data_IF_104345870540
#
_entry.id   IF_104345870540
#
_cell.length_a   1.000
_cell.length_b   1.000
_cell.length_c   1.000
_cell.angle_alpha   90.00
_cell.angle_beta   90.00
_cell.angle_gamma   90.00
#
_symmetry.space_group_name_H-M   'P 1'
#
loop_
_entity.id
_entity.type
_entity.pdbx_description
1 polymer ?
#
# COMPACT_ATOMS: atom_id res chain seq x y z
N UNK A 1 59.08 45.70 61.24
CA UNK A 1 58.66 44.20 60.46
C UNK A 1 56.96 44.58 60.39
N UNK A 2 56.50 44.39 59.17
CA UNK A 2 55.56 44.46 58.92
C UNK A 2 55.18 43.17 57.93
N UNK A 3 54.43 42.57 58.30
CA UNK A 3 53.77 40.97 57.88
C UNK A 3 52.73 40.95 56.31
N UNK A 4 53.05 41.30 55.20
CA UNK A 4 52.02 40.97 54.18
C UNK A 4 51.17 39.96 53.81
N UNK A 5 49.83 40.08 54.15
CA UNK A 5 48.95 38.75 54.14
C UNK A 5 48.73 39.23 52.90
N UNK A 6 49.30 38.29 51.66
CA UNK A 6 48.35 38.22 50.50
C UNK A 6 46.99 37.33 50.43
N UNK A 7 45.96 38.15 49.83
CA UNK A 7 44.41 37.86 49.63
C UNK A 7 44.98 36.99 48.54
N UNK A 8 44.37 35.77 48.60
CA UNK A 8 43.87 34.64 47.21
C UNK A 8 42.61 35.17 46.75
N UNK A 9 42.35 35.10 45.65
CA UNK A 9 41.26 35.46 44.56
C UNK A 9 40.88 34.22 44.87
N UNK A 10 39.91 33.60 44.94
CA UNK A 10 38.64 32.79 44.93
C UNK A 10 38.33 33.15 43.40
N UNK A 11 39.30 32.16 42.34
CA UNK A 11 38.90 31.99 40.75
C UNK A 11 36.92 31.39 40.79
N UNK A 12 36.43 32.22 40.54
CA UNK A 12 34.97 31.07 40.17
C UNK A 12 34.83 30.76 39.18
N UNK A 13 34.59 28.92 39.44
CA UNK A 13 34.36 28.02 38.85
C UNK A 13 33.14 28.13 38.14
N UNK A 14 31.89 28.99 38.08
CA UNK A 14 30.83 28.68 37.88
C UNK A 14 30.18 28.72 36.67
N UNK A 15 31.23 29.19 35.77
CA UNK A 15 30.24 29.32 34.57
C UNK A 15 30.77 28.04 33.76
N UNK A 16 31.18 27.72 33.32
CA UNK A 16 31.62 26.63 32.40
C UNK A 16 30.66 25.35 32.33
N UNK A 17 29.84 25.27 33.49
CA UNK A 17 29.07 24.30 33.51
C UNK A 17 27.79 24.38 32.65
N UNK A 18 26.99 25.76 32.46
CA UNK A 18 25.94 25.85 31.72
C UNK A 18 26.22 26.08 30.32
N UNK A 19 27.05 26.58 29.84
CA UNK A 19 27.70 26.32 28.70
C UNK A 19 27.94 24.98 27.37
N UNK A 20 28.08 23.90 28.45
CA UNK A 20 28.54 22.21 28.39
C UNK A 20 27.03 22.10 28.10
N UNK A 21 25.66 22.18 29.00
CA UNK A 21 24.54 21.96 29.04
C UNK A 21 23.52 22.33 27.81
N UNK A 22 23.97 23.80 27.84
CA UNK A 22 23.54 23.96 26.31
C UNK A 22 23.60 23.24 25.33
N UNK A 23 25.24 23.39 25.31
CA UNK A 23 25.77 22.46 23.69
C UNK A 23 25.07 21.17 23.88
N UNK A 24 25.05 20.63 25.01
CA UNK A 24 24.44 18.89 24.93
C UNK A 24 23.12 18.99 24.59
N UNK A 25 22.07 20.08 25.03
CA UNK A 25 20.61 20.49 24.86
C UNK A 25 20.44 20.78 23.06
N UNK A 26 21.39 21.37 22.67
CA UNK A 26 21.58 21.63 21.20
C UNK A 26 21.52 20.69 20.00
N UNK A 27 22.74 19.76 20.87
CA UNK A 27 23.03 18.72 19.75
C UNK A 27 22.00 17.77 20.09
N UNK A 28 21.01 17.42 20.85
CA UNK A 28 19.76 16.67 21.53
C UNK A 28 19.13 17.09 20.34
N UNK A 29 18.30 18.28 20.42
CA UNK A 29 17.64 19.10 19.35
C UNK A 29 18.05 18.53 18.09
N UNK A 30 18.93 18.93 17.50
CA UNK A 30 19.53 18.32 16.35
C UNK A 30 19.49 16.92 15.78
N UNK A 31 19.68 16.25 16.88
CA UNK A 31 19.40 14.73 16.43
C UNK A 31 18.24 13.99 16.51
N UNK A 32 17.27 15.14 17.50
CA UNK A 32 15.67 14.85 17.19
C UNK A 32 15.42 15.30 15.98
N UNK A 33 15.67 16.59 15.51
CA UNK A 33 15.26 17.00 13.87
C UNK A 33 15.63 16.15 12.87
N UNK A 34 17.06 15.18 12.85
CA UNK A 34 17.65 14.61 11.87
C UNK A 34 16.77 13.09 12.20
N UNK A 35 16.26 12.58 13.46
CA UNK A 35 15.68 11.42 13.47
C UNK A 35 14.10 11.50 13.07
N UNK A 36 13.27 12.60 13.19
CA UNK A 36 12.28 12.76 13.18
C UNK A 36 12.05 13.09 11.37
N UNK A 37 13.05 13.77 10.56
CA UNK A 37 13.27 14.19 9.48
C UNK A 37 13.44 12.60 8.77
N UNK A 38 14.79 12.42 9.28
CA UNK A 38 14.61 10.60 8.42
C UNK A 38 13.95 9.70 8.71
N UNK A 39 12.93 9.65 9.94
CA UNK A 39 11.19 8.75 9.83
C UNK A 39 10.66 9.01 9.14
N UNK A 40 10.37 10.52 9.11
CA UNK A 40 9.35 11.14 7.87
C UNK A 40 9.41 10.40 6.48
N UNK A 41 10.79 10.90 6.14
CA UNK A 41 11.39 10.00 4.43
C UNK A 41 11.23 8.77 4.04
N UNK A 42 11.44 8.00 5.33
CA UNK A 42 11.36 6.52 5.67
C UNK A 42 10.03 6.06 5.58
N UNK A 43 9.18 6.61 6.42
CA UNK A 43 8.01 6.69 6.39
C UNK A 43 7.28 6.64 4.93
N UNK A 44 7.55 7.55 4.07
CA UNK A 44 7.20 8.12 3.02
C UNK A 44 6.61 6.91 1.74
N UNK A 45 5.52 6.79 1.37
CA UNK A 45 5.11 6.06 0.54
C UNK A 45 6.16 5.84 -0.54
N UNK A 46 7.11 6.99 -1.17
CA UNK A 46 7.68 6.79 -2.47
C UNK A 46 9.01 5.59 -2.12
N UNK A 47 9.76 6.07 -0.73
CA UNK A 47 10.89 5.30 -0.40
C UNK A 47 10.43 3.93 -0.14
N UNK A 48 9.27 3.68 0.81
CA UNK A 48 9.14 2.27 1.34
C UNK A 48 8.81 1.49 -0.28
N UNK A 49 8.10 1.87 -1.05
CA UNK A 49 7.93 1.19 -2.71
C UNK A 49 9.44 0.94 -2.95
N UNK A 50 9.90 1.52 -3.31
CA UNK A 50 11.43 1.70 -3.92
C UNK A 50 12.20 0.93 -3.15
N UNK A 51 12.30 0.92 -1.93
CA UNK A 51 13.35 0.29 -0.82
C UNK A 51 13.08 -0.74 0.27
N UNK A 52 11.66 -1.08 0.47
CA UNK A 52 11.15 -2.04 1.52
C UNK A 52 10.66 -3.36 0.78
N UNK A 53 9.53 -2.68 -0.44
CA UNK A 53 8.75 -3.65 -1.18
C UNK A 53 9.12 -3.68 -2.49
N UNK A 54 10.25 -4.54 -2.53
CA UNK A 54 11.07 -4.72 -4.20
C UNK A 54 10.50 -5.65 -4.68
N UNK A 55 8.67 -5.57 -5.42
CA UNK A 55 8.18 -6.70 -6.01
C UNK A 55 8.38 -6.56 -7.79
N UNK A 56 8.26 -7.29 -7.51
CA UNK A 56 8.40 -7.39 -9.65
C UNK A 56 7.04 -6.59 -10.36
N UNK A 57 7.47 -6.01 -11.25
CA UNK A 57 6.65 -5.27 -12.32
C UNK A 57 5.97 -4.50 -11.38
N UNK A 58 6.86 -3.58 -10.43
CA UNK A 58 6.33 -2.47 -9.30
C UNK A 58 6.46 -1.19 -10.37
N UNK A 59 6.46 -0.73 -11.51
CA UNK A 59 6.54 0.21 -12.13
C UNK A 59 5.28 0.26 -13.22
N UNK A 60 4.52 -0.71 -13.39
CA UNK A 60 3.28 -1.23 -14.23
C UNK A 60 2.09 -0.82 -13.06
N UNK A 61 2.29 -1.56 -11.99
CA UNK A 61 1.43 -1.44 -10.68
C UNK A 61 1.64 0.04 -10.55
N UNK A 62 2.17 0.48 -10.19
CA UNK A 62 2.33 1.89 -9.32
C UNK A 62 1.62 2.77 -10.37
N UNK A 63 2.04 2.79 -12.18
CA UNK A 63 1.42 3.38 -13.17
C UNK A 63 -0.14 3.31 -13.11
N UNK A 64 -0.61 1.82 -13.53
CA UNK A 64 -2.16 1.62 -13.81
C UNK A 64 -3.02 1.71 -12.62
N UNK A 65 -2.31 1.50 -10.46
CA UNK A 65 -2.80 2.02 -10.01
C UNK A 65 -3.05 3.40 -9.78
N UNK A 66 -2.12 4.29 -9.81
CA UNK A 66 -2.64 5.61 -9.91
C UNK A 66 -3.40 6.12 -10.99
N UNK A 67 -3.27 5.64 -12.35
CA UNK A 67 -4.39 5.65 -13.47
C UNK A 67 -5.84 5.39 -12.77
N UNK A 68 -6.25 4.42 -12.27
CA UNK A 68 -7.34 4.40 -11.90
C UNK A 68 -7.71 4.65 -10.22
N UNK A 69 -6.56 5.62 -9.68
CA UNK A 69 -7.35 6.03 -8.59
C UNK A 69 -7.32 4.71 -7.09
N UNK A 70 -6.47 3.66 -7.80
CA UNK A 70 -6.00 2.51 -6.87
C UNK A 70 -5.19 2.67 -5.99
N UNK A 71 -4.93 2.27 -4.75
CA UNK A 71 -3.91 1.74 -4.06
C UNK A 71 -2.88 1.29 -4.81
N UNK A 72 -1.57 1.37 -4.90
CA UNK A 72 -0.69 0.40 -5.33
C UNK A 72 0.00 -1.11 -4.74
N UNK A 73 -0.40 -0.80 -3.45
CA UNK A 73 -0.09 -1.81 -2.23
C UNK A 73 -1.21 -2.91 -2.11
N UNK A 74 -2.62 -1.90 -2.51
CA UNK A 74 -3.87 -2.72 -2.70
C UNK A 74 -3.43 -3.95 -3.71
N UNK A 75 -2.96 -3.59 -4.59
CA UNK A 75 -2.78 -4.45 -6.32
C UNK A 75 -1.95 -5.30 -6.05
N UNK A 76 -0.93 -4.73 -5.47
CA UNK A 76 0.43 -5.55 -5.04
C UNK A 76 0.16 -6.81 -3.89
N UNK A 77 -0.88 -6.72 -3.47
CA UNK A 77 -1.10 -7.71 -2.22
C UNK A 77 -1.97 -8.41 -2.82
N UNK A 78 -3.42 -7.96 -3.98
CA UNK A 78 -4.37 -9.18 -4.93
C UNK A 78 -2.95 -9.71 -5.64
N UNK A 79 -1.60 -9.15 -6.42
CA UNK A 79 -0.94 -9.89 -7.66
C UNK A 79 -0.04 -10.99 -6.41
N UNK A 80 -0.06 -10.83 -5.66
CA UNK A 80 0.67 -11.63 -4.34
C UNK A 80 -0.07 -12.65 -3.85
N UNK A 81 -1.33 -12.45 -3.63
CA UNK A 81 -2.56 -13.74 -3.69
C UNK A 81 -2.65 -14.38 -4.41
N UNK A 82 -2.99 -13.73 -5.76
CA UNK A 82 -3.62 -14.73 -7.19
C UNK A 82 -2.30 -15.53 -7.50
N UNK A 83 -1.33 -14.80 -7.69
CA UNK A 83 -0.14 -15.67 -8.57
C UNK A 83 1.31 -15.41 -7.77
N UNK A 84 1.40 -15.09 -6.53
CA UNK A 84 2.74 -14.98 -6.32
C UNK A 84 3.62 -14.27 -7.23
N UNK A 85 3.14 -12.98 -7.81
CA UNK A 85 4.04 -12.61 -8.66
C UNK A 85 4.45 -13.20 -10.17
N UNK A 86 3.25 -14.53 -10.51
CA UNK A 86 3.99 -15.65 -11.28
C UNK A 86 2.96 -15.26 -12.21
N UNK A 87 3.77 -14.44 -14.30
CA UNK A 87 2.90 -14.05 -14.82
C UNK A 87 2.34 -14.85 -15.74
N UNK A 88 2.64 -16.07 -16.16
CA UNK A 88 2.12 -16.92 -16.52
C UNK A 88 1.27 -17.91 -15.83
N UNK A 89 1.02 -17.88 -14.46
CA UNK A 89 -0.36 -18.35 -13.55
C UNK A 89 -1.48 -18.84 -14.59
N UNK A 90 -2.25 -19.96 -14.56
CA UNK A 90 -3.10 -20.02 -14.81
C UNK A 90 -3.94 -21.27 -13.56
N UNK A 91 -5.34 -20.69 -13.41
CA UNK A 91 -5.57 -21.51 -12.12
C UNK A 91 -6.44 -22.67 -12.97
N UNK A 92 -7.02 -23.60 -12.15
CA UNK A 92 -8.31 -25.05 -12.58
C UNK A 92 -9.14 -24.40 -12.82
N UNK A 93 -9.68 -23.14 -12.59
CA UNK A 93 -10.72 -23.16 -13.02
C UNK A 93 -10.63 -22.09 -14.45
N UNK A 94 -9.21 -21.48 -14.92
CA UNK A 94 -9.01 -20.90 -15.79
C UNK A 94 -8.55 -19.74 -15.69
N UNK A 95 -8.76 -18.86 -14.72
CA UNK A 95 -8.11 -17.62 -14.27
C UNK A 95 -6.45 -17.50 -14.33
N UNK A 96 -6.21 -16.07 -15.51
CA UNK A 96 -5.20 -15.88 -15.86
C UNK A 96 -3.97 -15.07 -15.98
N UNK A 97 -2.68 -14.77 -15.43
CA UNK A 97 -1.93 -14.34 -15.07
C UNK A 97 -2.06 -13.50 -13.77
N UNK A 98 -1.34 -12.53 -13.47
CA UNK A 98 -0.28 -11.70 -12.53
C UNK A 98 -1.70 -11.59 -11.49
N UNK A 99 -3.02 -11.00 -12.17
CA UNK A 99 -3.91 -10.92 -11.23
C UNK A 99 -5.56 -11.64 -11.60
N UNK A 100 -5.34 -12.88 -12.18
CA UNK A 100 -5.85 -13.99 -12.27
C UNK A 100 -7.37 -13.98 -12.60
N UNK A 101 -7.20 -13.14 -13.90
CA UNK A 101 -8.45 -12.60 -14.33
C UNK A 101 -8.79 -13.57 -15.08
N UNK A 102 -10.09 -14.08 -15.14
CA UNK A 102 -11.29 -14.66 -16.04
C UNK A 102 -11.23 -14.57 -17.29
N UNK A 103 -11.55 -15.10 -18.21
CA UNK A 103 -12.16 -14.53 -19.83
C UNK A 103 -12.84 -13.60 -19.75
N UNK A 104 -13.82 -14.88 -19.24
CA UNK A 104 -14.80 -13.62 -19.22
C UNK A 104 -15.17 -12.17 -18.64
N UNK A 105 -14.43 -11.89 -17.37
CA UNK A 105 -14.06 -10.55 -16.63
C UNK A 105 -13.33 -10.11 -17.80
N UNK A 106 -12.24 -10.60 -18.19
CA UNK A 106 -11.63 -10.30 -19.06
C UNK A 106 -12.07 -9.66 -20.82
N UNK A 107 -12.87 -9.95 -21.34
CA UNK A 107 -13.80 -9.75 -22.25
C UNK A 107 -14.81 -8.57 -21.62
N UNK A 108 -15.41 -8.68 -20.76
CA UNK A 108 -16.10 -7.59 -20.30
C UNK A 108 -15.25 -6.55 -19.77
N UNK A 109 -14.46 -6.58 -18.86
CA UNK A 109 -13.45 -5.29 -18.80
C UNK A 109 -12.98 -4.31 -19.80
N UNK A 110 -12.33 -5.64 -20.82
CA UNK A 110 -12.21 -5.04 -22.55
C UNK A 110 -13.13 -4.10 -22.38
N UNK A 111 -14.35 -4.40 -23.23
CA UNK A 111 -15.95 -3.85 -23.19
C UNK A 111 -15.74 -2.53 -22.54
N UNK A 112 -15.95 -2.39 -21.50
CA UNK A 112 -15.92 -1.42 -20.70
C UNK A 112 -15.01 0.09 -20.36
N UNK A 113 -13.49 -0.72 -21.16
CA UNK A 113 -12.30 0.31 -21.19
C UNK A 113 -12.59 0.50 -22.82
N UNK A 114 -13.23 -0.08 -23.72
CA UNK A 114 -13.42 0.78 -25.07
C UNK A 114 -12.10 -0.43 -25.88
N UNK A 115 -11.13 -1.43 -25.47
CA UNK A 115 -10.59 -2.00 -26.11
C UNK A 115 -10.69 -2.74 -27.16
N UNK A 116 -10.01 -1.95 -28.62
CA UNK A 116 -10.40 -2.73 -29.60
C UNK A 116 -9.53 -3.86 -30.23
N UNK A 117 -10.35 -5.11 -30.35
CA UNK A 117 -9.45 -5.97 -30.77
C UNK A 117 -8.53 -6.91 -29.54
N UNK A 118 -9.24 -6.86 -28.51
CA UNK A 118 -8.88 -7.32 -27.28
C UNK A 118 -9.22 -9.25 -27.48
N UNK A 119 -8.09 -9.82 -27.14
CA UNK A 119 -8.58 -11.12 -26.92
C UNK A 119 -8.26 -11.63 -25.95
N UNK A 120 -8.80 -13.11 -25.61
CA UNK A 120 -8.61 -13.91 -24.36
C UNK A 120 -6.70 -14.03 -23.82
N UNK A 121 -6.06 -14.03 -25.09
CA UNK A 121 -4.72 -14.46 -24.93
C UNK A 121 -3.79 -12.95 -24.42
N UNK A 122 -4.56 -12.05 -24.32
CA UNK A 122 -4.02 -10.81 -23.99
C UNK A 122 -4.04 -10.77 -22.20
N UNK A 123 -4.80 -11.36 -21.80
CA UNK A 123 -4.56 -11.88 -20.40
C UNK A 123 -3.13 -12.16 -20.11
N UNK A 124 -2.24 -13.04 -20.84
CA UNK A 124 -1.45 -13.52 -20.62
C UNK A 124 -0.14 -12.88 -20.77
N UNK A 125 -0.34 -11.42 -21.02
CA UNK A 125 0.50 -10.28 -21.37
C UNK A 125 0.32 -9.47 -19.69
N UNK A 126 1.81 -9.18 -19.19
CA UNK A 126 2.02 -9.12 -18.16
C UNK A 126 1.32 -7.48 -18.15
N UNK A 127 1.79 -6.30 -19.08
CA UNK A 127 1.36 -5.44 -19.05
C UNK A 127 -0.31 -5.02 -19.04
N UNK A 128 -0.49 -5.87 -19.93
CA UNK A 128 -2.16 -5.62 -20.32
C UNK A 128 -3.05 -6.28 -18.99
N UNK A 129 -2.19 -7.28 -18.52
CA UNK A 129 -2.87 -7.87 -17.51
C UNK A 129 -3.40 -7.12 -15.79
N UNK A 130 -2.12 -6.46 -15.92
CA UNK A 130 -1.94 -5.79 -14.51
C UNK A 130 -2.74 -3.96 -14.59
N UNK A 131 -2.69 -3.31 -16.14
CA UNK A 131 -3.38 -2.44 -16.48
C UNK A 131 -5.16 -2.64 -16.67
N UNK A 132 -5.69 -3.79 -17.03
CA UNK A 132 -7.40 -4.41 -16.84
C UNK A 132 -7.67 -4.57 -15.25
N UNK A 133 -6.31 -5.25 -14.84
CA UNK A 133 -6.93 -5.69 -13.43
C UNK A 133 -7.22 -4.15 -12.29
N UNK A 134 -5.77 -3.25 -12.48
CA UNK A 134 -5.97 -2.12 -12.11
C UNK A 134 -7.35 -1.23 -11.88
N UNK A 135 -7.94 -1.03 -13.46
CA UNK A 135 -8.78 -0.74 -13.82
C UNK A 135 -10.32 -1.53 -13.19
N UNK A 136 -10.41 -2.56 -12.97
CA UNK A 136 -11.24 -3.52 -12.68
C UNK A 136 -11.51 -3.35 -10.97
N UNK A 137 -10.09 -3.29 -10.23
CA UNK A 137 -9.96 -3.33 -9.06
C UNK A 137 -10.79 -1.25 -8.69
N UNK A 138 -10.20 -0.66 -9.24
CA UNK A 138 -10.90 0.69 -9.59
C UNK A 138 -12.72 1.04 -9.20
N UNK A 139 -12.84 0.22 -10.60
CA UNK A 139 -14.45 -0.10 -10.63
C UNK A 139 -14.85 -0.64 -9.30
N UNK A 140 -14.52 -1.65 -9.00
CA UNK A 140 -14.88 -2.21 -7.44
C UNK A 140 -14.61 -1.20 -6.21
N UNK A 141 -14.07 -0.70 -6.10
CA UNK A 141 -13.98 0.24 -5.58
C UNK A 141 -15.21 1.80 -5.13
N UNK A 142 -15.61 1.72 -6.59
CA UNK A 142 -16.44 3.26 -6.55
C UNK A 142 -17.67 2.15 -6.43
N UNK A 143 -17.86 1.11 -6.94
CA UNK A 143 -19.22 0.31 -7.06
C UNK A 143 -19.60 -0.34 -5.28
N UNK A 144 -18.53 -0.51 -4.54
CA UNK A 144 -18.70 -0.71 -3.22
C UNK A 144 -18.63 0.33 -2.18
N UNK A 145 -18.39 1.18 -3.19
CA UNK A 145 -18.09 2.93 -1.82
C UNK A 145 -17.12 2.70 -0.87
N UNK A 146 -16.10 2.35 -1.83
CA UNK A 146 -14.45 2.18 -0.86
C UNK A 146 -14.54 1.29 0.10
N UNK A 147 -15.64 0.12 0.45
CA UNK A 147 -15.36 -0.65 1.56
C UNK A 147 -14.24 -1.87 1.13
N UNK A 148 -13.32 -2.03 1.80
CA UNK A 148 -12.25 -2.96 1.09
C UNK A 148 -12.99 -4.50 0.81
N UNK A 149 -13.51 -4.88 2.26
CA UNK A 149 -14.20 -6.69 2.30
C UNK A 149 -15.00 -6.92 1.48
N UNK A 150 -16.59 -5.65 1.51
CA UNK A 150 -17.12 -6.21 0.14
C UNK A 150 -15.85 -5.92 -1.26
N UNK A 151 -15.01 -5.19 -1.43
CA UNK A 151 -14.46 -5.05 -2.70
C UNK A 151 -13.92 -6.63 -2.86
N UNK A 152 -13.27 -6.88 -1.79
CA UNK A 152 -12.30 -8.52 -1.86
C UNK A 152 -13.13 -9.44 -2.29
N UNK A 153 -14.46 -9.87 -1.40
CA UNK A 153 -15.38 -10.52 -2.10
C UNK A 153 -15.94 -10.52 -3.06
N UNK A 154 -16.01 -9.45 -3.64
CA UNK A 154 -16.25 -8.65 -5.07
C UNK A 154 -15.49 -9.45 -6.67
N UNK A 155 -14.21 -9.57 -6.43
CA UNK A 155 -12.90 -10.03 -7.00
C UNK A 155 -12.90 -11.12 -6.97
N UNK A 156 -13.01 -11.83 -6.07
CA UNK A 156 -12.93 -13.41 -5.39
C UNK A 156 -14.29 -14.28 -5.88
N UNK A 157 -15.76 -13.81 -5.24
CA UNK A 157 -16.79 -14.32 -5.50
C UNK A 157 -17.42 -13.81 -6.94
N UNK A 158 -17.30 -12.74 -7.53
CA UNK A 158 -17.99 -11.59 -8.58
C UNK A 158 -18.92 -11.15 -7.95
N UNK A 159 -18.96 -9.96 -8.97
CA UNK A 159 -19.96 -8.80 -8.57
C UNK A 159 -21.50 -8.96 -7.98
N UNK A 160 -22.33 -10.16 -9.17
CA UNK A 160 -23.43 -10.48 -8.85
C UNK A 160 -23.77 -11.01 -7.57
N UNK A 161 -22.39 -12.07 -7.35
CA UNK A 161 -22.47 -12.69 -6.19
C UNK A 161 -22.66 -11.85 -4.92
N UNK A 162 -21.73 -11.21 -4.77
CA UNK A 162 -21.68 -10.23 -3.98
C UNK A 162 -23.02 -9.26 -3.31
N UNK A 163 -23.38 -8.94 -4.83
CA UNK A 163 -24.42 -7.71 -4.19
C UNK A 163 -25.79 -8.86 -4.37
N UNK A 164 -25.99 -10.43 -4.22
CA UNK A 164 -27.13 -11.40 -4.26
C UNK A 164 -26.70 -11.70 -2.44
N UNK A 165 -26.03 -11.80 -2.11
CA UNK A 165 -25.13 -12.30 -0.42
C UNK A 165 -25.67 -10.70 0.46
N UNK A 166 -25.30 -9.58 -0.13
CA UNK A 166 -25.85 -8.40 0.29
C UNK A 166 -27.35 -8.33 0.81
N UNK A 167 -27.68 -8.58 0.10
CA UNK A 167 -29.47 -8.68 -0.25
C UNK A 167 -29.90 -10.06 0.73
N UNK A 168 -29.35 -10.24 0.29
CA UNK A 168 -29.93 -11.89 1.54
C UNK A 168 -29.61 -11.44 3.01
N UNK A 169 -28.29 -11.33 3.38
CA UNK A 169 -28.30 -11.28 4.57
C UNK A 169 -28.66 -9.79 5.09
N UNK A 170 -28.74 -8.84 4.59
CA UNK A 170 -28.88 -7.06 4.91
C UNK A 170 -27.65 -6.33 5.01
N UNK A 171 -26.26 -6.63 4.21
CA UNK A 171 -25.41 -6.14 4.01
C UNK A 171 -25.62 -4.63 3.19
N UNK A 172 -24.63 -4.01 4.44
CA UNK A 172 -24.93 -2.41 3.30
C UNK A 172 -23.55 -2.06 3.52
N UNK A 173 -23.10 -0.86 2.73
CA UNK A 173 -21.74 -0.38 2.08
C UNK A 173 -20.58 -0.52 3.62
N UNK A 174 -20.82 -0.27 4.96
CA UNK A 174 -20.44 -0.54 6.00
C UNK A 174 -19.82 -1.89 6.77
N UNK A 175 -20.42 -3.39 5.40
CA UNK A 175 -20.16 -4.56 6.22
C UNK A 175 -19.19 -4.69 6.54
N UNK A 176 -18.86 -5.58 7.22
CA UNK A 176 -17.22 -5.55 8.09
C UNK A 176 -16.94 -7.01 8.49
N UNK A 177 -18.00 -7.72 8.34
CA UNK A 177 -17.93 -9.21 9.34
C UNK A 177 -16.91 -9.98 8.67
N UNK A 178 -15.90 -10.22 8.34
CA UNK A 178 -15.41 -11.15 7.27
C UNK A 178 -15.81 -12.64 7.72
N UNK A 179 -16.27 -12.95 8.81
CA UNK A 179 -16.22 -14.47 9.57
C UNK A 179 -17.83 -14.65 8.76
N UNK A 180 -18.67 -13.89 8.43
CA UNK A 180 -19.95 -14.06 7.93
C UNK A 180 -20.02 -14.15 6.27
N UNK A 181 -18.84 -14.08 5.61
CA UNK A 181 -18.65 -14.43 4.49
C UNK A 181 -19.26 -15.82 3.66
N UNK A 182 -20.04 -16.12 3.24
CA UNK A 182 -20.49 -17.48 2.60
C UNK A 182 -18.97 -18.30 1.88
N UNK A 183 -18.38 -17.76 2.01
CA UNK A 183 -16.98 -17.98 0.48
C UNK A 183 -15.95 -18.70 1.36
N UNK A 184 -15.30 -19.28 1.47
CA UNK A 184 -13.53 -19.85 2.19
C UNK A 184 -12.51 -18.92 1.65
N UNK A 185 -12.78 -18.14 0.81
CA UNK A 185 -11.28 -17.58 -0.27
C UNK A 185 -10.99 -16.43 -0.05
N UNK A 186 -11.19 -15.94 1.45
CA UNK A 186 -10.71 -14.52 2.09
C UNK A 186 -9.72 -14.94 3.19
N UNK A 187 -8.89 -16.24 2.80
CA UNK A 187 -7.80 -16.45 3.68
C UNK A 187 -6.25 -17.15 3.53
#
# INVERSE_FOLDING_TARGET
MASVKGKRKARSRRTKTHGRLYSWLLLLGVLLVIGFGGWKIWSSDTVQMRFVYMWDYQQDIVTYSKKNNVDPFLVAAIIKNESNFKHDAVSKVGAVGLMQIMPETGRWIAEQMGLENYQDSDLYQTKKNIRMGCWYVGELEHEFQHNLVLLMVAYNAGRGQTHEWMQENGWDYNFNDIKSIPYPCLL
#
